data_IF_512826045763
#
_entry.id   IF_512826045763
#
_cell.length_a   1.000
_cell.length_b   1.000
_cell.length_c   1.000
_cell.angle_alpha   90.00
_cell.angle_beta   90.00
_cell.angle_gamma   90.00
#
_symmetry.space_group_name_H-M   'P 1'
#
loop_
_entity.id
_entity.type
_entity.pdbx_description
1 polymer ?
#
# COMPACT_ATOMS: atom_id res chain seq x y z
N UNK A 1 7.71 -7.93 19.60
CA UNK A 1 8.43 -7.83 18.59
C UNK A 1 7.61 -6.51 18.86
N UNK A 2 8.68 -4.98 18.61
CA UNK A 2 7.99 -4.23 18.01
C UNK A 2 7.68 -3.78 16.69
N UNK A 3 7.17 -4.46 16.02
CA UNK A 3 7.03 -3.79 14.68
C UNK A 3 7.25 -2.76 14.03
N UNK A 4 8.36 -2.40 13.37
CA UNK A 4 8.79 -0.99 12.92
C UNK A 4 7.70 -0.53 12.04
N UNK A 5 7.19 0.29 12.73
CA UNK A 5 5.90 1.13 12.12
C UNK A 5 6.12 2.51 11.02
N UNK A 6 6.38 2.68 9.89
CA UNK A 6 7.11 3.53 9.31
C UNK A 6 6.16 4.41 9.23
N UNK A 7 6.18 5.83 10.02
CA UNK A 7 5.24 6.76 9.94
C UNK A 7 5.19 7.65 8.89
N UNK A 8 3.82 7.48 8.29
CA UNK A 8 4.49 8.46 7.27
C UNK A 8 3.03 9.79 7.33
N UNK A 9 4.18 10.64 8.22
CA UNK A 9 3.38 12.42 8.19
C UNK A 9 2.09 12.79 7.52
N UNK A 10 2.41 12.43 5.81
CA UNK A 10 1.83 12.99 4.87
C UNK A 10 0.15 12.94 4.89
N UNK A 11 -0.12 12.48 5.28
CA UNK A 11 -1.66 11.78 5.94
C UNK A 11 -2.49 12.23 7.22
N UNK A 12 -1.13 12.21 8.16
CA UNK A 12 -1.38 12.11 9.48
C UNK A 12 -2.66 11.45 10.36
N UNK A 13 -2.61 9.94 9.68
CA UNK A 13 -3.37 8.72 9.94
C UNK A 13 -3.11 8.13 11.12
N UNK A 14 -2.02 8.25 11.42
CA UNK A 14 -1.07 7.57 12.73
C UNK A 14 -1.52 8.15 13.60
N UNK A 15 -1.49 9.64 13.68
CA UNK A 15 -1.89 10.84 15.10
C UNK A 15 -3.37 10.65 15.11
N UNK A 16 -4.82 10.42 14.17
CA UNK A 16 -5.88 10.35 13.70
C UNK A 16 -5.76 8.85 14.87
N UNK A 17 -5.28 7.99 14.46
CA UNK A 17 -5.33 6.73 15.08
C UNK A 17 -5.54 6.19 16.82
N UNK A 18 -4.08 7.56 16.93
CA UNK A 18 -3.40 7.74 18.37
C UNK A 18 -4.68 8.16 18.99
N UNK A 19 -5.18 9.47 18.34
CA UNK A 19 -6.40 9.87 18.82
C UNK A 19 -8.17 9.44 19.48
N UNK A 20 -8.25 8.53 18.78
CA UNK A 20 -9.51 7.42 18.71
C UNK A 20 -8.94 6.74 19.29
N UNK A 21 -7.93 6.40 19.88
CA UNK A 21 -7.51 5.14 21.18
C UNK A 21 -7.23 5.59 22.39
N UNK A 22 -7.15 6.69 22.56
CA UNK A 22 -6.34 7.49 23.90
C UNK A 22 -7.49 6.92 24.85
N UNK A 23 -8.63 6.73 24.77
CA UNK A 23 -8.85 6.82 26.13
C UNK A 23 -9.57 5.13 26.29
N UNK A 24 -9.30 4.04 25.45
CA UNK A 24 -9.40 2.67 25.07
C UNK A 24 -8.20 1.90 25.88
N UNK A 25 -8.83 0.86 26.47
CA UNK A 25 -7.73 0.14 27.39
C UNK A 25 -6.90 -0.86 26.14
N UNK A 26 -5.90 -1.84 26.81
CA UNK A 26 -5.34 -2.75 25.89
C UNK A 26 -5.76 -3.30 25.20
N UNK A 27 -7.22 -4.17 25.47
CA UNK A 27 -7.52 -5.02 25.15
C UNK A 27 -8.66 -4.42 23.96
N UNK A 28 -9.04 -3.56 24.33
CA UNK A 28 -10.23 -2.90 23.58
C UNK A 28 -9.13 -2.59 22.06
N UNK A 29 -8.02 -1.68 22.24
CA UNK A 29 -7.44 -1.35 21.26
C UNK A 29 -6.75 -2.40 20.53
N UNK A 30 -6.13 -3.16 20.95
CA UNK A 30 -5.87 -4.85 20.17
C UNK A 30 -6.97 -5.01 18.98
N UNK A 31 -8.45 -5.58 19.57
CA UNK A 31 -9.51 -5.41 18.60
C UNK A 31 -9.71 -4.71 17.75
N UNK A 32 -9.06 -3.58 17.57
CA UNK A 32 -9.60 -2.66 16.71
C UNK A 32 -7.93 -1.81 16.10
N UNK A 33 -6.87 -3.04 15.78
CA UNK A 33 -5.82 -2.46 15.70
C UNK A 33 -6.05 -2.66 14.12
N UNK A 34 -6.04 -1.79 13.22
CA UNK A 34 -6.03 -1.87 12.08
C UNK A 34 -4.47 -2.37 11.44
N UNK A 35 -3.85 -2.83 12.41
CA UNK A 35 -2.19 -2.80 12.18
C UNK A 35 -2.30 -4.93 12.73
N UNK A 36 -3.45 -5.60 13.12
CA UNK A 36 -3.84 -6.45 14.31
C UNK A 36 -3.62 -7.54 12.76
N UNK A 37 -4.28 -8.94 13.40
CA UNK A 37 -3.64 -10.12 12.60
C UNK A 37 -5.29 -10.12 11.89
N UNK A 38 -6.33 -9.32 11.97
CA UNK A 38 -7.52 -9.64 10.83
C UNK A 38 -6.93 -8.49 9.93
N UNK A 39 -6.26 -8.65 9.11
CA UNK A 39 -5.63 -7.55 8.20
C UNK A 39 -5.98 -7.96 6.46
N UNK A 40 -6.51 -7.01 5.80
CA UNK A 40 -6.99 -6.91 4.24
C UNK A 40 -5.98 -7.15 3.62
N UNK A 41 -4.46 -7.21 4.05
CA UNK A 41 -3.08 -6.89 3.47
C UNK A 41 -3.11 -8.26 2.82
N UNK A 42 -2.44 -8.04 1.60
CA UNK A 42 -2.18 -8.96 0.50
C UNK A 42 -0.83 -8.64 0.28
N UNK A 43 -0.01 -10.10 -0.01
CA UNK A 43 1.61 -10.22 0.02
C UNK A 43 1.84 -9.77 -1.27
N UNK A 44 2.68 -8.81 -1.22
CA UNK A 44 3.24 -7.98 -2.64
C UNK A 44 3.25 -8.26 -3.85
N UNK A 45 3.50 -9.87 -3.98
CA UNK A 45 3.39 -9.98 -5.09
C UNK A 45 2.16 -10.80 -5.47
N UNK A 46 1.23 -11.22 -4.53
CA UNK A 46 -0.36 -11.43 -5.15
C UNK A 46 -1.11 -9.97 -5.10
N UNK A 47 -0.75 -8.95 -4.68
CA UNK A 47 -1.16 -7.29 -4.81
C UNK A 47 -0.71 -7.30 -6.36
N UNK A 48 0.42 -7.26 -6.51
CA UNK A 48 1.13 -7.32 -8.03
C UNK A 48 0.72 -7.97 -8.53
N UNK A 49 0.13 -9.16 -8.77
CA UNK A 49 -1.06 -9.67 -9.50
C UNK A 49 -2.03 -9.70 -9.73
N UNK A 50 -2.88 -9.05 -8.86
CA UNK A 50 -4.40 -8.48 -8.64
C UNK A 50 -4.46 -7.20 -9.32
N UNK A 51 -3.52 -6.45 -9.30
CA UNK A 51 -3.36 -4.73 -9.12
C UNK A 51 -3.32 -4.60 -10.78
N UNK A 52 -4.41 -3.63 -10.82
CA UNK A 52 -4.65 -3.06 -12.64
C UNK A 52 -3.68 -2.40 -12.97
N UNK A 53 -2.83 -1.58 -11.99
CA UNK A 53 -1.94 -0.75 -11.88
C UNK A 53 -0.51 -1.35 -12.62
N UNK A 54 -0.15 -2.40 -12.01
CA UNK A 54 1.38 -3.10 -12.22
C UNK A 54 1.79 -3.75 -13.41
N UNK A 55 0.28 -4.04 -14.05
CA UNK A 55 0.51 -4.96 -15.16
C UNK A 55 0.01 -3.36 -16.64
N UNK A 56 -0.73 -2.67 -16.20
CA UNK A 56 -0.84 -1.75 -17.30
C UNK A 56 0.31 -0.77 -17.38
N UNK A 57 1.08 -0.94 -16.27
CA UNK A 57 2.68 0.03 -16.45
C UNK A 57 3.30 -0.70 -17.56
N UNK A 58 3.36 -1.91 -17.13
CA UNK A 58 4.32 -2.67 -18.31
C UNK A 58 3.57 -3.12 -19.63
N UNK A 59 2.30 -3.20 -19.95
CA UNK A 59 1.93 -3.04 -21.33
C UNK A 59 2.32 -1.26 -22.08
N UNK A 60 1.61 -0.63 -21.00
CA UNK A 60 2.06 1.23 -21.64
C UNK A 60 3.77 1.30 -22.02
N UNK A 61 4.45 0.76 -21.45
CA UNK A 61 5.48 0.62 -21.57
C UNK A 61 6.34 -0.02 -22.88
N UNK A 62 5.31 -1.93 -23.27
CA UNK A 62 5.96 -1.86 -24.66
C UNK A 62 5.34 -1.34 -25.39
N UNK A 63 4.12 -0.32 -25.31
CA UNK A 63 3.25 0.05 -26.45
C UNK A 63 4.17 1.53 -26.65
N UNK A 64 4.70 2.03 -25.54
CA UNK A 64 5.67 3.44 -26.10
C UNK A 64 6.76 2.81 -26.58
N UNK A 65 7.48 2.00 -26.24
CA UNK A 65 8.83 1.43 -26.91
C UNK A 65 8.40 0.94 -28.54
N UNK A 66 7.33 0.10 -28.58
CA UNK A 66 7.24 0.05 -30.02
C UNK A 66 6.98 1.52 -30.80
N UNK A 67 5.91 2.38 -30.62
CA UNK A 67 5.73 3.64 -30.76
C UNK A 67 7.02 4.47 -31.07
N UNK A 68 7.78 4.61 -30.12
CA UNK A 68 9.45 4.86 -30.54
C UNK A 68 10.07 4.79 -31.25
N UNK A 69 9.90 3.08 -31.25
CA UNK A 69 10.91 2.76 -32.57
C UNK A 69 10.06 3.59 -34.09
N UNK A 70 8.71 3.22 -34.16
CA UNK A 70 8.00 3.34 -35.39
C UNK A 70 8.02 5.07 -35.77
N UNK A 71 8.46 6.02 -34.72
CA UNK A 71 8.27 7.47 -35.03
C UNK A 71 9.53 7.81 -34.99
N UNK A 72 10.46 7.25 -34.39
CA UNK A 72 12.08 7.73 -34.43
C UNK A 72 13.26 6.95 -34.57
N UNK A 73 12.70 5.47 -35.12
CA UNK A 73 13.75 4.68 -35.34
C UNK A 73 14.71 4.27 -33.83
N UNK A 74 14.57 4.38 -33.20
CA UNK A 74 15.51 3.92 -31.76
C UNK A 74 14.68 2.40 -31.43
#
# INVERSE_FOLDING_TARGET
>A
MAKDRESCGRCGISSALEATNADRDDEERAERDPYGEARIEIDEDELRRLSPGAWLSGVAERLGSIGDRLAWGR
#
